data_IF_087276588779
#
_entry.id   IF_087276588779
#
_cell.length_a   1.000
_cell.length_b   1.000
_cell.length_c   1.000
_cell.angle_alpha   90.00
_cell.angle_beta   90.00
_cell.angle_gamma   90.00
#
_symmetry.space_group_name_H-M   'P 1'
#
loop_
_entity.id
_entity.type
_entity.pdbx_description
1 polymer ?
#
# COMPACT_ATOMS: atom_id res chain seq x y z
N UNK A 1 -3.92 9.30 -2.19
CA UNK A 1 -4.28 10.35 -3.11
C UNK A 1 -5.62 10.17 -3.43
N UNK A 2 -6.83 9.08 -3.36
CA UNK A 2 -8.09 9.44 -3.88
C UNK A 2 -8.55 10.33 -2.53
N UNK A 3 -8.20 9.38 -1.56
CA UNK A 3 -8.83 9.76 0.01
C UNK A 3 -9.08 11.57 -0.15
N UNK A 4 -7.74 11.78 -0.10
CA UNK A 4 -7.30 13.18 0.10
C UNK A 4 -8.04 13.92 -0.70
N UNK A 5 -8.07 13.78 -2.07
CA UNK A 5 -8.85 14.44 -3.82
C UNK A 5 -10.59 14.40 -3.06
N UNK A 6 -10.92 13.30 -2.21
CA UNK A 6 -12.10 13.23 -2.25
C UNK A 6 -13.17 13.77 -1.18
N UNK A 7 -11.57 14.20 0.31
CA UNK A 7 -11.44 14.67 1.39
C UNK A 7 -12.56 13.28 2.52
N UNK A 8 -12.14 12.37 1.97
CA UNK A 8 -12.65 11.25 2.36
C UNK A 8 -11.65 10.33 3.47
N UNK A 9 -12.70 9.62 4.74
CA UNK A 9 -11.05 9.04 5.59
C UNK A 9 -10.83 7.68 4.91
N UNK A 10 -9.47 7.43 4.73
CA UNK A 10 -9.05 5.96 4.62
C UNK A 10 -8.84 4.96 5.62
N UNK A 11 -9.04 3.59 5.56
CA UNK A 11 -8.30 2.74 5.99
C UNK A 11 -7.66 1.16 5.23
N UNK A 12 -6.43 1.61 5.34
CA UNK A 12 -5.38 1.04 4.62
C UNK A 12 -4.93 -0.71 4.83
N UNK A 13 -4.58 -1.43 4.14
CA UNK A 13 -3.83 -2.88 4.53
C UNK A 13 -5.07 -3.12 5.21
N UNK A 14 -6.35 -3.81 5.00
CA UNK A 14 -8.00 -3.85 5.69
C UNK A 14 -7.95 -5.46 6.08
N UNK A 15 -7.63 -6.34 7.30
CA UNK A 15 -7.57 -7.59 7.17
C UNK A 15 -9.24 -8.04 7.60
N UNK A 16 -9.68 -6.87 8.28
CA UNK A 16 -11.45 -7.57 8.67
C UNK A 16 -12.20 -6.32 8.53
N UNK A 17 -13.49 -6.46 7.78
CA UNK A 17 -14.22 -4.89 8.11
C UNK A 17 -15.67 -5.13 9.00
N UNK A 18 -16.06 -4.34 9.42
CA UNK A 18 -17.47 -4.64 10.49
C UNK A 18 -18.40 -3.46 9.74
N UNK A 19 -19.41 -3.40 8.77
CA UNK A 19 -20.26 -2.20 8.50
C UNK A 19 -21.37 -1.95 9.39
N UNK A 20 -21.10 -0.57 9.79
CA UNK A 20 -22.63 -0.40 10.25
C UNK A 20 -23.16 0.72 9.83
N UNK A 21 -23.86 1.30 10.07
CA UNK A 21 -24.93 1.88 9.58
C UNK A 21 -24.27 3.45 8.88
N UNK A 22 -23.65 3.63 9.71
CA UNK A 22 -22.74 5.16 9.31
C UNK A 22 -21.09 4.89 9.73
N UNK A 23 -21.11 4.46 9.82
CA UNK A 23 -19.56 4.23 10.19
C UNK A 23 -18.78 2.64 9.40
N UNK A 24 -17.38 2.24 9.77
CA UNK A 24 -17.04 1.42 9.21
C UNK A 24 -15.74 0.98 10.30
N UNK A 25 -15.69 0.15 10.98
CA UNK A 25 -14.74 -0.37 11.76
C UNK A 25 -13.37 -1.52 10.99
N UNK A 26 -12.44 -0.99 11.17
CA UNK A 26 -11.88 -1.93 10.37
C UNK A 26 -10.78 -2.11 11.35
N UNK A 27 -9.94 -3.70 10.90
CA UNK A 27 -8.95 -3.93 11.55
C UNK A 27 -7.48 -4.22 10.51
N UNK A 28 -6.56 -3.66 10.73
CA UNK A 28 -5.65 -3.83 9.76
C UNK A 28 -4.27 -4.09 10.57
N UNK A 29 -3.02 -4.34 9.97
CA UNK A 29 -1.91 -4.19 10.62
C UNK A 29 -0.48 -3.30 10.09
N UNK A 30 -0.48 -3.19 11.74
CA UNK A 30 1.03 -2.05 11.21
C UNK A 30 2.45 -3.10 11.86
N UNK A 31 3.45 -2.03 11.74
CA UNK A 31 4.37 -2.74 12.31
C UNK A 31 4.55 -3.14 13.91
N UNK A 32 3.76 -2.30 14.36
CA UNK A 32 3.75 -2.62 16.08
C UNK A 32 2.55 -4.18 16.78
N UNK A 33 1.57 -4.42 15.17
CA UNK A 33 1.03 -4.83 15.52
C UNK A 33 -0.32 -4.97 14.93
N UNK A 34 -1.90 -5.44 15.54
CA UNK A 34 -3.11 -4.94 14.84
C UNK A 34 -3.97 -3.48 15.46
N UNK A 35 -3.92 -2.35 14.81
CA UNK A 35 -4.75 -1.16 15.03
C UNK A 35 -6.32 -1.77 14.43
N UNK A 36 -7.43 -1.27 15.18
CA UNK A 36 -8.67 -1.28 14.73
C UNK A 36 -9.27 0.08 14.90
N UNK A 37 -9.52 0.94 13.62
CA UNK A 37 -10.00 2.07 13.13
C UNK A 37 -11.73 2.11 12.79
N UNK A 38 -12.48 3.30 13.58
CA UNK A 38 -13.63 3.03 13.09
C UNK A 38 -13.45 4.73 12.32
N UNK A 39 -14.18 4.44 10.83
CA UNK A 39 -14.09 5.81 10.13
C UNK A 39 -15.66 5.88 9.67
N UNK A 40 -15.64 7.07 9.59
CA UNK A 40 -17.38 7.29 9.28
C UNK A 40 -17.22 7.13 7.03
N UNK A 41 -18.65 6.90 7.33
CA UNK A 41 -18.93 6.34 5.90
C UNK A 41 -19.44 8.14 4.83
N UNK A 42 -19.11 8.54 3.67
CA UNK A 42 -18.06 7.47 2.93
C UNK A 42 -16.93 6.95 3.17
N UNK A 43 -16.14 5.97 3.13
CA UNK A 43 -14.79 6.01 3.00
C UNK A 43 -13.97 5.26 2.05
N UNK A 44 -12.79 5.44 1.96
CA UNK A 44 -11.82 4.43 0.92
C UNK A 44 -11.01 3.04 2.05
N UNK A 45 -11.07 2.38 1.38
CA UNK A 45 -10.68 1.18 2.53
C UNK A 45 -9.97 0.25 1.00
N UNK A 46 -8.70 -0.11 1.76
CA UNK A 46 -7.78 -1.06 1.03
C UNK A 46 -7.87 -1.92 1.70
N UNK A 47 -8.06 -3.29 0.73
CA UNK A 47 -8.06 -4.77 1.40
C UNK A 47 -6.78 -4.98 1.03
N UNK A 48 -6.25 -6.16 2.15
CA UNK A 48 -5.18 -6.74 2.08
C UNK A 48 -5.70 -8.24 1.44
N UNK A 49 -4.95 -9.03 1.51
CA UNK A 49 -5.39 -10.34 0.92
C UNK A 49 -5.56 -11.65 2.23
N UNK A 50 -5.37 -10.94 3.35
CA UNK A 50 -6.43 -12.01 4.34
C UNK A 50 -8.03 -11.39 4.96
N UNK A 51 -8.20 -10.80 4.01
CA UNK A 51 -9.98 -9.90 4.11
C UNK A 51 -10.68 -10.81 4.08
N UNK A 52 -10.69 -11.92 2.62
CA UNK A 52 -11.56 -12.85 2.18
C UNK A 52 -10.52 -13.81 1.84
N UNK A 53 -11.00 -15.51 1.49
CA UNK A 53 -10.90 -16.06 0.68
C UNK A 53 -10.99 -16.05 -0.57
N UNK A 54 -10.29 -15.91 -1.58
CA UNK A 54 -10.96 -15.37 -3.00
C UNK A 54 -12.14 -17.03 -3.56
N UNK A 55 -12.82 -16.54 -4.16
CA UNK A 55 -13.89 -17.51 -4.30
C UNK A 55 -13.11 -17.48 -6.08
N UNK A 56 -13.48 -19.11 -5.95
CA UNK A 56 -12.70 -19.75 -7.22
C UNK A 56 -14.16 -19.43 -8.46
N UNK A 57 -13.03 -19.38 -9.83
CA UNK A 57 -13.93 -18.74 -10.87
C UNK A 57 -14.25 -20.01 -11.52
N UNK A 58 -15.56 -20.59 -11.49
CA UNK A 58 -16.42 -21.48 -12.45
C UNK A 58 -16.16 -21.32 -13.39
N UNK A 59 -16.13 -22.08 -14.83
CA UNK A 59 -16.10 -22.40 -16.37
C UNK A 59 -17.24 -20.97 -15.84
N UNK A 60 -18.63 -21.44 -16.23
CA UNK A 60 -19.78 -20.71 -16.29
C UNK A 60 -19.67 -19.52 -15.84
N UNK A 61 -18.52 -18.97 -14.58
CA UNK A 61 -19.15 -17.54 -14.48
C UNK A 61 -17.60 -16.88 -15.63
N UNK A 62 -16.77 -17.54 -15.66
CA UNK A 62 -15.97 -17.01 -17.25
C UNK A 62 -16.37 -17.12 -17.92
N UNK A 63 -17.36 -17.67 -18.50
CA UNK A 63 -18.05 -17.33 -19.79
C UNK A 63 -19.21 -16.26 -19.54
N UNK A 64 -19.60 -15.97 -18.71
CA UNK A 64 -20.33 -15.07 -18.26
C UNK A 64 -19.70 -13.57 -17.90
N UNK A 65 -18.62 -13.84 -17.67
CA UNK A 65 -17.80 -12.25 -17.25
C UNK A 65 -17.62 -11.91 -19.19
N UNK A 66 -17.16 -12.95 -19.54
CA UNK A 66 -16.62 -12.61 -21.57
C UNK A 66 -17.66 -11.77 -21.87
N UNK A 67 -18.80 -12.24 -21.48
CA UNK A 67 -20.51 -11.58 -22.42
C UNK A 67 -20.78 -10.22 -21.45
N UNK A 68 -20.07 -10.03 -20.22
CA UNK A 68 -20.24 -8.13 -19.39
C UNK A 68 -20.17 -7.82 -20.52
N UNK A 69 -20.60 -6.25 -20.55
CA UNK A 69 -19.85 -4.84 -21.12
C UNK A 69 -19.12 -4.60 -20.39
N UNK A 70 -18.24 -3.96 -21.20
CA UNK A 70 -16.84 -2.99 -20.74
C UNK A 70 -16.25 -2.14 -21.85
N UNK A 71 -16.75 -0.90 -21.06
CA UNK A 71 -16.50 0.65 -21.46
C UNK A 71 -14.70 1.05 -21.76
N UNK A 72 -15.07 1.52 -22.44
CA UNK A 72 -13.23 1.99 -22.34
C UNK A 72 -13.20 3.01 -22.78
N UNK A 73 -13.14 3.78 -21.72
CA UNK A 73 -12.47 5.53 -21.81
C UNK A 73 -11.00 5.56 -21.99
N UNK A 74 -11.04 7.10 -22.24
CA UNK A 74 -9.94 7.36 -23.01
C UNK A 74 -9.58 8.51 -21.88
N UNK A 75 -8.61 8.60 -21.31
CA UNK A 75 -8.13 10.17 -20.02
C UNK A 75 -8.43 11.16 -21.51
N UNK A 76 -7.91 11.13 -22.52
CA UNK A 76 -8.08 12.84 -23.12
C UNK A 76 -9.41 13.02 -23.36
N UNK A 77 -10.34 11.86 -23.95
CA UNK A 77 -11.83 11.97 -23.99
C UNK A 77 -12.58 12.68 -22.82
N UNK A 78 -11.91 12.20 -21.67
CA UNK A 78 -12.57 12.78 -20.77
C UNK A 78 -11.71 14.28 -20.06
N UNK A 79 -10.82 15.28 -21.07
CA UNK A 79 -10.26 16.36 -20.69
C UNK A 79 -9.18 16.31 -19.76
N UNK A 80 -8.75 14.89 -19.24
CA UNK A 80 -7.29 14.93 -18.63
C UNK A 80 -6.33 15.38 -19.16
N UNK A 81 -5.31 16.15 -18.86
CA UNK A 81 -4.09 16.35 -19.19
C UNK A 81 -3.21 15.72 -18.90
N UNK A 82 -2.73 14.12 -19.50
CA UNK A 82 -1.66 13.52 -19.27
C UNK A 82 -0.59 14.05 -19.44
N UNK A 83 0.39 15.10 -19.65
CA UNK A 83 1.75 15.77 -19.37
C UNK A 83 2.27 15.28 -18.75
N UNK A 84 3.50 14.58 -18.81
CA UNK A 84 4.28 14.64 -17.66
C UNK A 84 4.91 15.30 -16.76
N UNK A 85 4.91 15.63 -16.11
CA UNK A 85 5.51 17.04 -15.21
C UNK A 85 6.82 16.25 -14.02
N UNK A 86 6.83 15.34 -14.49
CA UNK A 86 8.72 15.04 -14.02
C UNK A 86 9.32 14.48 -15.15
N UNK A 87 10.62 14.72 -15.62
CA UNK A 87 11.38 13.86 -16.42
C UNK A 87 12.66 13.28 -15.58
N UNK A 88 12.96 11.98 -16.32
CA UNK A 88 13.94 11.32 -15.66
C UNK A 88 15.27 11.71 -16.60
N UNK A 89 15.55 12.09 -15.67
CA UNK A 89 16.90 12.92 -15.53
C UNK A 89 18.32 11.56 -16.45
N UNK A 90 18.03 10.33 -14.93
CA UNK A 90 19.64 9.64 -15.12
C UNK A 90 18.63 8.63 -14.44
N UNK A 91 19.33 7.18 -14.30
CA UNK A 91 18.97 5.92 -13.70
C UNK A 91 20.76 5.23 -13.64
N UNK A 92 21.00 5.24 -12.57
CA UNK A 92 21.98 4.51 -12.20
C UNK A 92 21.55 3.19 -11.36
N UNK A 93 22.62 2.35 -11.81
CA UNK A 93 23.30 1.56 -10.34
C UNK A 93 23.29 2.02 -9.21
N UNK A 94 23.07 1.42 -7.63
CA UNK A 94 23.04 2.00 -6.50
C UNK A 94 24.71 1.74 -6.14
N UNK A 95 25.73 2.32 -5.63
CA UNK A 95 26.75 1.90 -5.15
C UNK A 95 27.12 0.55 -4.77
N UNK A 96 27.71 0.02 -5.30
CA UNK A 96 28.43 -1.80 -4.39
C UNK A 96 28.26 -1.36 -2.97
N UNK A 97 27.19 -1.51 -2.06
CA UNK A 97 27.92 -1.24 -0.30
C UNK A 97 29.24 -2.33 0.06
N UNK A 98 30.18 -2.04 1.14
CA UNK A 98 31.41 -3.01 1.60
C UNK A 98 30.42 -4.08 2.13
N UNK A 99 31.02 -5.80 2.62
CA UNK A 99 30.39 -6.17 3.24
C UNK A 99 30.84 -5.58 4.81
N UNK A 100 29.50 -5.80 5.80
CA UNK A 100 29.74 -5.33 7.36
C UNK A 100 30.96 -5.84 7.96
N UNK A 101 31.72 -5.49 8.98
CA UNK A 101 32.45 -5.83 10.12
C UNK A 101 31.66 -6.82 10.93
N UNK A 102 31.83 -7.88 11.50
CA UNK A 102 31.49 -8.81 12.21
C UNK A 102 32.51 -8.45 13.23
N UNK A 103 31.49 -8.39 14.93
CA UNK A 103 32.15 -7.74 16.04
C UNK A 103 32.02 -8.82 16.86
N UNK A 104 32.37 -8.76 17.86
CA UNK A 104 32.64 -9.81 18.82
C UNK A 104 31.65 -9.86 20.13
N UNK A 105 30.69 -8.51 20.46
CA UNK A 105 30.27 -8.85 21.62
C UNK A 105 29.27 -7.31 21.08
N UNK A 106 28.11 -7.10 21.83
CA UNK A 106 27.39 -5.68 21.74
C UNK A 106 28.01 -4.18 22.38
N UNK A 107 28.95 -4.93 23.49
CA UNK A 107 29.82 -3.34 23.48
C UNK A 107 30.63 -2.45 22.76
N UNK A 108 31.36 -3.51 21.93
CA UNK A 108 32.09 -3.72 20.48
C UNK A 108 31.47 -2.64 19.56
N UNK A 109 30.21 -3.28 19.02
CA UNK A 109 29.01 -2.56 18.34
C UNK A 109 28.93 -1.53 18.80
N UNK A 110 28.31 -0.89 19.69
CA UNK A 110 28.30 0.01 20.01
C UNK A 110 29.39 1.15 20.23
N UNK A 111 29.96 0.77 20.32
CA UNK A 111 31.71 1.45 20.46
C UNK A 111 32.05 2.07 18.78
N UNK A 112 31.83 0.85 18.33
CA UNK A 112 32.04 1.25 16.87
C UNK A 112 30.46 2.36 15.65
N UNK A 113 29.68 2.02 16.14
CA UNK A 113 28.79 2.61 15.91
C UNK A 113 29.20 4.49 16.36
N UNK A 114 29.31 4.43 17.74
CA UNK A 114 29.63 5.79 18.37
C UNK A 114 30.57 6.48 17.46
N UNK A 115 32.00 6.14 17.95
CA UNK A 115 32.88 6.89 17.67
C UNK A 115 33.75 6.46 15.97
N UNK A 116 33.29 5.50 15.22
CA UNK A 116 33.47 5.35 14.07
C UNK A 116 32.16 5.82 12.63
N UNK A 117 30.94 4.96 13.09
CA UNK A 117 29.73 4.99 12.14
C UNK A 117 29.42 6.65 12.18
N UNK A 118 29.19 6.87 13.56
CA UNK A 118 28.59 8.39 14.32
C UNK A 118 27.11 8.20 14.05
N UNK A 119 26.20 7.71 14.13
CA UNK A 119 25.39 7.37 14.32
C UNK A 119 24.41 7.06 15.17
N UNK A 120 25.08 6.79 16.38
CA UNK A 120 24.02 7.06 17.90
C UNK A 120 25.11 7.90 18.53
#
# INVERSE_FOLDING_TARGET
>A
MLGAMLNWPQATFSSKLNIKEKSLEVVREIDEGLETLEINLPAIVTCDLRLNEPRFASLPNIMKAKKKPMELLNAKDMGVDLKNRIEQLKVEEPPKRKAGIKVANVAELVSKLKNEAKVI
#
